data_IF_977903731015
#
_entry.id   IF_977903731015
#
_cell.length_a   1.000
_cell.length_b   1.000
_cell.length_c   1.000
_cell.angle_alpha   90.00
_cell.angle_beta   90.00
_cell.angle_gamma   90.00
#
_symmetry.space_group_name_H-M   'P 1'
#
loop_
_entity.id
_entity.type
_entity.pdbx_description
1 polymer ?
#
# COMPACT_ATOMS: atom_id res chain seq x y z
N UNK A 1 -27.82 63.35 -24.52
CA UNK A 1 -27.73 63.97 -23.30
C UNK A 1 -28.24 62.89 -22.77
N UNK A 2 -27.55 62.15 -22.06
CA UNK A 2 -27.79 60.87 -21.06
C UNK A 2 -26.33 60.49 -19.96
N UNK A 3 -26.98 60.92 -18.63
CA UNK A 3 -25.67 61.45 -17.78
C UNK A 3 -25.46 59.91 -17.38
N UNK A 4 -24.45 59.82 -17.35
CA UNK A 4 -23.20 58.62 -16.25
C UNK A 4 -23.48 59.45 -15.42
N UNK A 5 -23.61 57.88 -14.48
CA UNK A 5 -23.90 57.75 -13.07
C UNK A 5 -22.90 56.64 -12.56
N UNK A 6 -21.43 56.71 -12.73
CA UNK A 6 -20.19 56.16 -12.22
C UNK A 6 -20.79 56.28 -10.34
N UNK A 7 -21.17 54.44 -10.14
CA UNK A 7 -21.36 54.25 -9.17
C UNK A 7 -19.51 53.63 -8.48
N UNK A 8 -19.26 54.42 -7.83
CA UNK A 8 -17.73 54.83 -7.00
C UNK A 8 -18.07 53.15 -5.72
N UNK A 9 -17.59 52.23 -6.03
CA UNK A 9 -17.53 51.07 -5.04
C UNK A 9 -16.38 51.18 -4.16
N UNK A 10 -16.37 51.82 -3.03
CA UNK A 10 -15.36 52.15 -1.77
C UNK A 10 -14.49 50.94 -1.42
N UNK A 11 -13.39 50.56 -1.89
CA UNK A 11 -12.59 49.39 -1.65
C UNK A 11 -12.57 49.81 -0.29
N UNK A 12 -13.17 49.32 0.66
CA UNK A 12 -12.86 48.60 2.67
C UNK A 12 -11.34 47.80 2.29
N UNK A 13 -10.16 48.20 2.67
CA UNK A 13 -8.98 47.57 3.00
C UNK A 13 -9.16 47.06 4.53
N UNK A 14 -9.53 45.91 4.84
CA UNK A 14 -9.51 45.61 6.72
C UNK A 14 -8.72 44.74 6.28
N UNK A 15 -7.40 44.65 7.58
CA UNK A 15 -6.56 44.08 7.94
C UNK A 15 -6.25 42.92 7.65
N UNK A 16 -5.34 42.47 7.74
CA UNK A 16 -4.80 41.14 8.90
C UNK A 16 -4.89 40.57 10.05
N UNK A 17 -5.75 39.55 9.55
CA UNK A 17 -6.16 38.45 10.97
C UNK A 17 -6.21 36.73 10.10
N UNK A 18 -4.78 36.53 10.29
CA UNK A 18 -4.59 35.18 10.71
C UNK A 18 -5.12 33.83 9.87
N UNK A 19 -4.23 33.03 9.85
CA UNK A 19 -3.83 32.42 9.33
C UNK A 19 -4.70 30.54 9.13
N UNK A 20 -6.18 31.05 9.71
CA UNK A 20 -6.40 30.05 10.55
C UNK A 20 -8.09 29.57 9.52
N UNK A 21 -8.33 30.14 8.33
CA UNK A 21 -9.38 29.64 7.33
C UNK A 21 -9.22 29.38 6.62
N UNK A 22 -7.65 28.79 5.99
CA UNK A 22 -7.71 27.98 4.65
C UNK A 22 -7.86 26.61 4.93
N UNK A 23 -9.17 25.90 5.54
CA UNK A 23 -9.44 24.41 6.00
C UNK A 23 -10.78 24.63 5.45
N UNK A 24 -11.39 25.52 5.26
CA UNK A 24 -12.94 25.34 5.41
C UNK A 24 -13.58 25.92 3.54
N UNK A 25 -12.97 26.73 3.09
CA UNK A 25 -12.97 26.69 1.76
C UNK A 25 -12.59 25.28 0.07
N UNK A 26 -12.88 24.43 0.07
CA UNK A 26 -12.44 23.47 -0.96
C UNK A 26 -13.77 22.26 -1.27
N UNK A 27 -15.11 22.96 -1.17
CA UNK A 27 -16.16 22.25 -1.26
C UNK A 27 -17.31 23.30 -2.25
N UNK A 28 -16.47 23.95 -3.23
CA UNK A 28 -17.45 24.38 -4.42
C UNK A 28 -16.80 25.02 -5.56
N UNK A 29 -15.88 23.88 -5.93
CA UNK A 29 -15.70 23.94 -7.80
C UNK A 29 -14.92 22.63 -7.85
N UNK A 30 -15.97 21.33 -7.89
CA UNK A 30 -15.72 20.02 -8.27
C UNK A 30 -16.64 19.67 -9.43
N UNK A 31 -16.49 20.07 -10.27
CA UNK A 31 -16.88 19.66 -11.78
C UNK A 31 -15.32 18.51 -12.18
N UNK A 32 -15.34 17.91 -11.11
CA UNK A 32 -14.09 16.54 -11.11
C UNK A 32 -15.28 15.56 -11.57
N UNK A 33 -15.33 15.77 -13.19
CA UNK A 33 -16.13 13.93 -13.50
C UNK A 33 -15.42 13.12 -12.28
N UNK A 34 -16.36 12.47 -11.54
CA UNK A 34 -15.77 11.52 -10.87
C UNK A 34 -15.27 10.30 -11.53
N UNK A 35 -14.22 10.04 -11.23
CA UNK A 35 -13.51 8.85 -12.17
C UNK A 35 -14.09 7.54 -11.89
N UNK A 36 -15.08 7.41 -12.14
CA UNK A 36 -16.38 6.31 -12.05
C UNK A 36 -15.33 5.60 -11.56
N UNK A 37 -15.73 4.32 -10.58
CA UNK A 37 -14.71 2.77 -10.67
C UNK A 37 -15.41 2.35 -11.85
N UNK A 38 -15.18 2.86 -13.05
CA UNK A 38 -15.14 1.36 -13.64
C UNK A 38 -14.57 0.86 -13.26
N UNK A 39 -15.24 -0.58 -13.30
CA UNK A 39 -14.56 -1.79 -13.09
C UNK A 39 -13.35 -2.10 -13.49
N UNK A 40 -12.34 -2.71 -12.75
CA UNK A 40 -11.37 -2.61 -13.55
C UNK A 40 -11.34 -3.70 -14.51
N UNK A 41 -11.16 -3.60 -16.27
CA UNK A 41 -11.13 -4.85 -16.80
C UNK A 41 -10.44 -5.76 -16.66
N UNK A 42 -11.12 -6.74 -16.84
CA UNK A 42 -10.24 -8.47 -16.54
C UNK A 42 -8.89 -8.22 -17.13
N UNK A 43 -7.69 -8.90 -16.32
CA UNK A 43 -6.32 -9.29 -16.80
C UNK A 43 -6.08 -9.42 -18.63
N UNK A 44 -5.02 -8.59 -18.65
CA UNK A 44 -4.60 -8.40 -20.50
C UNK A 44 -5.93 -7.73 -21.16
N UNK A 45 -6.82 -6.98 -20.79
CA UNK A 45 -7.75 -6.47 -21.63
C UNK A 45 -7.56 -4.65 -20.88
N UNK A 46 -6.84 -4.33 -20.04
CA UNK A 46 -6.74 -2.93 -20.12
C UNK A 46 -6.58 -2.51 -20.83
N UNK A 47 -6.46 -0.97 -20.63
CA UNK A 47 -6.30 -0.23 -22.34
C UNK A 47 -4.97 0.58 -22.42
N UNK A 48 -4.50 0.10 -23.65
CA UNK A 48 -3.69 0.52 -24.40
C UNK A 48 -3.06 1.90 -24.37
N UNK A 49 -2.02 2.62 -23.85
CA UNK A 49 -1.77 3.83 -24.42
C UNK A 49 -1.33 4.09 -25.26
N UNK A 50 -1.59 5.17 -25.72
CA UNK A 50 -0.24 5.62 -26.73
C UNK A 50 0.94 5.42 -26.63
N UNK A 51 1.66 6.49 -25.45
CA UNK A 51 2.90 6.15 -24.70
C UNK A 51 3.33 4.53 -24.52
N UNK A 52 2.18 4.10 -24.17
CA UNK A 52 2.71 2.56 -23.95
C UNK A 52 3.10 1.66 -25.43
N UNK A 53 2.53 2.01 -26.29
CA UNK A 53 2.89 1.63 -27.89
C UNK A 53 4.16 2.24 -28.45
N UNK A 54 4.17 3.61 -27.92
CA UNK A 54 5.33 3.92 -28.60
C UNK A 54 6.95 4.01 -27.61
N UNK A 55 6.16 3.04 -26.37
CA UNK A 55 7.56 2.42 -25.47
C UNK A 55 7.74 0.88 -26.33
N UNK A 56 7.28 0.41 -26.21
CA UNK A 56 7.28 -0.61 -26.66
C UNK A 56 7.86 -0.83 -27.83
N UNK A 57 7.44 0.09 -29.27
CA UNK A 57 8.45 -0.01 -30.07
C UNK A 57 9.67 0.27 -29.87
N UNK A 58 10.29 1.27 -29.20
CA UNK A 58 11.38 1.89 -29.15
C UNK A 58 12.37 1.13 -28.38
N UNK A 59 11.73 0.65 -27.12
CA UNK A 59 12.75 -0.54 -26.23
C UNK A 59 12.96 -1.56 -26.55
N UNK A 60 12.20 -1.60 -27.85
CA UNK A 60 12.78 -3.24 -28.32
C UNK A 60 14.68 -3.25 -29.32
N UNK A 61 14.52 -1.77 -29.72
CA UNK A 61 15.21 -1.42 -30.37
C UNK A 61 16.98 -1.36 -29.57
N UNK A 62 16.60 -1.70 -28.37
CA UNK A 62 17.94 -1.25 -27.21
C UNK A 62 18.60 -2.34 -26.09
N UNK A 63 18.90 -3.15 -26.91
CA UNK A 63 18.92 -4.73 -26.17
C UNK A 63 19.49 -4.14 -24.79
N UNK A 64 21.18 -3.84 -25.11
CA UNK A 64 22.32 -3.64 -24.09
C UNK A 64 22.44 -2.44 -23.35
N UNK A 65 20.84 -1.40 -23.23
CA UNK A 65 21.07 -0.17 -22.52
C UNK A 65 20.23 -0.95 -21.16
N UNK A 66 20.93 0.07 -19.65
CA UNK A 66 19.97 -0.18 -18.62
C UNK A 66 18.26 0.36 -19.16
N UNK A 67 17.45 -0.84 -18.34
CA UNK A 67 15.77 -0.70 -18.48
C UNK A 67 15.45 0.63 -18.05
N UNK A 68 15.95 0.82 -16.72
CA UNK A 68 15.87 2.21 -16.48
C UNK A 68 16.06 3.55 -17.08
N UNK A 69 17.30 3.48 -17.41
CA UNK A 69 17.54 4.52 -18.14
C UNK A 69 17.03 5.13 -19.75
N UNK A 70 16.96 3.90 -20.55
CA UNK A 70 16.31 3.80 -21.90
C UNK A 70 14.88 4.13 -21.39
N UNK A 71 14.15 3.61 -20.71
CA UNK A 71 12.57 4.57 -19.89
C UNK A 71 12.42 5.63 -19.54
N UNK A 72 13.45 6.71 -19.16
CA UNK A 72 13.84 7.35 -18.70
C UNK A 72 13.78 8.63 -19.68
N UNK A 73 14.63 8.19 -20.72
CA UNK A 73 14.70 8.87 -22.18
C UNK A 73 13.83 8.91 -23.32
N UNK A 74 13.42 7.45 -23.35
CA UNK A 74 11.68 7.33 -24.25
C UNK A 74 10.74 8.59 -23.56
N UNK A 75 10.66 8.82 -21.92
CA UNK A 75 9.84 9.31 -21.63
C UNK A 75 10.25 10.91 -21.73
N UNK A 76 11.30 11.55 -21.89
CA UNK A 76 12.02 12.75 -22.78
C UNK A 76 11.48 12.64 -23.85
N UNK A 77 11.74 11.83 -24.89
CA UNK A 77 11.43 11.78 -26.05
C UNK A 77 10.26 11.96 -26.35
N UNK A 78 9.10 11.04 -25.65
CA UNK A 78 7.61 11.15 -26.32
C UNK A 78 7.54 12.58 -25.56
N UNK A 79 7.71 13.99 -24.61
CA UNK A 79 7.09 15.05 -23.95
C UNK A 79 7.99 15.41 -25.71
N UNK A 80 9.04 15.97 -26.11
CA UNK A 80 9.59 16.36 -27.17
C UNK A 80 8.66 16.01 -28.61
N UNK A 81 8.31 15.19 -28.74
CA UNK A 81 7.31 14.70 -30.12
C UNK A 81 6.33 15.79 -30.17
N UNK A 82 6.24 16.02 -31.72
CA UNK A 82 5.41 17.18 -31.77
C UNK A 82 4.04 16.38 -31.59
N UNK A 83 2.31 16.93 -31.98
CA UNK A 83 1.54 16.49 -31.83
C UNK A 83 1.07 15.05 -33.24
N UNK A 84 1.85 15.64 -34.27
CA UNK A 84 1.78 15.19 -35.35
C UNK A 84 2.16 13.97 -35.44
N UNK A 85 3.10 13.53 -34.98
CA UNK A 85 3.67 12.73 -34.81
C UNK A 85 3.37 11.39 -33.78
N UNK A 86 2.79 12.21 -32.52
CA UNK A 86 2.27 11.43 -31.46
C UNK A 86 0.75 11.09 -31.92
N UNK A 87 0.27 11.72 -33.03
CA UNK A 87 -1.31 11.24 -33.33
C UNK A 87 -1.10 9.43 -33.92
N UNK A 88 -0.50 9.13 -34.58
CA UNK A 88 -0.06 7.80 -35.18
C UNK A 88 -0.20 7.42 -34.13
N UNK A 89 0.61 7.52 -32.99
CA UNK A 89 0.57 6.40 -31.81
C UNK A 89 -1.16 6.64 -30.91
N UNK A 90 -1.58 7.67 -30.90
CA UNK A 90 -2.89 7.72 -30.63
C UNK A 90 -4.18 7.48 -31.26
N UNK A 91 -4.00 7.00 -32.91
CA UNK A 91 -4.76 6.25 -33.55
C UNK A 91 -4.67 5.25 -33.36
N UNK A 92 -3.27 4.28 -33.50
CA UNK A 92 -3.12 2.84 -33.26
C UNK A 92 -3.35 2.44 -32.32
N UNK A 93 -3.21 2.97 -30.70
CA UNK A 93 -4.03 3.02 -29.45
C UNK A 93 -5.82 3.04 -29.14
N UNK A 94 -6.18 3.65 -30.16
CA UNK A 94 -7.21 3.47 -30.75
C UNK A 94 -7.50 2.06 -30.91
N UNK A 95 -7.28 2.07 -32.22
CA UNK A 95 -7.29 0.74 -32.99
C UNK A 95 -7.33 -0.57 -32.42
N UNK A 96 -6.35 -0.78 -31.20
CA UNK A 96 -5.80 -1.62 -30.09
C UNK A 96 -6.87 -2.17 -29.30
N UNK A 97 -7.03 -0.68 -28.46
CA UNK A 97 -8.10 -0.53 -27.36
C UNK A 97 -9.34 -1.08 -28.33
N UNK A 98 -10.22 -1.07 -29.55
CA UNK A 98 -11.18 -1.34 -30.25
C UNK A 98 -11.10 -2.53 -30.43
N UNK A 99 -10.06 -3.33 -30.79
CA UNK A 99 -9.86 -4.97 -31.06
C UNK A 99 -10.07 -5.60 -29.98
N UNK A 100 -9.79 -5.04 -28.35
CA UNK A 100 -9.60 -5.83 -27.07
C UNK A 100 -11.03 -5.57 -26.53
N UNK A 101 -11.89 -4.06 -27.04
CA UNK A 101 -13.39 -4.33 -26.46
C UNK A 101 -13.96 -5.48 -27.37
N UNK A 102 -13.91 -5.62 -28.36
CA UNK A 102 -14.76 -6.33 -29.80
C UNK A 102 -14.54 -8.17 -29.01
N UNK A 103 -13.11 -8.26 -29.28
CA UNK A 103 -12.75 -9.24 -28.39
C UNK A 103 -13.57 -9.85 -26.94
N UNK A 104 -13.33 -8.92 -26.25
CA UNK A 104 -14.26 -9.27 -25.01
C UNK A 104 -15.71 -9.12 -25.11
N UNK A 105 -16.13 -8.54 -25.99
CA UNK A 105 -17.46 -8.81 -26.21
C UNK A 105 -17.80 -9.80 -27.21
N UNK A 106 -16.82 -10.50 -27.69
CA UNK A 106 -17.14 -11.60 -28.59
C UNK A 106 -16.61 -13.13 -27.90
N UNK A 107 -16.21 -13.04 -26.73
CA UNK A 107 -15.89 -13.90 -25.89
C UNK A 107 -17.38 -14.49 -24.65
N UNK A 108 -17.39 -15.73 -24.86
CA UNK A 108 -18.56 -16.37 -23.67
C UNK A 108 -18.69 -15.91 -22.44
N UNK A 109 -19.38 -16.16 -21.43
CA UNK A 109 -20.00 -15.54 -20.81
C UNK A 109 -19.06 -16.00 -19.63
N UNK A 110 -18.55 -17.34 -19.46
CA UNK A 110 -17.82 -18.35 -19.05
C UNK A 110 -16.32 -17.86 -19.21
N UNK A 111 -16.05 -17.60 -20.49
CA UNK A 111 -15.02 -17.15 -20.28
C UNK A 111 -14.09 -15.94 -19.48
N UNK A 112 -15.64 -15.22 -19.54
CA UNK A 112 -14.94 -13.75 -19.23
C UNK A 112 -15.60 -13.45 -17.63
N UNK A 113 -16.10 -14.54 -17.09
CA UNK A 113 -16.16 -15.28 -15.77
C UNK A 113 -14.38 -15.28 -15.21
N UNK A 114 -14.07 -16.36 -15.73
CA UNK A 114 -12.97 -17.36 -15.07
C UNK A 114 -11.58 -16.01 -15.27
N UNK A 115 -11.75 -14.81 -16.58
CA UNK A 115 -11.20 -14.22 -16.61
C UNK A 115 -10.58 -13.17 -15.45
N UNK A 116 -12.51 -12.44 -14.91
CA UNK A 116 -12.52 -11.67 -13.56
C UNK A 116 -12.25 -12.83 -12.54
N UNK A 117 -12.28 -13.76 -11.83
CA UNK A 117 -11.69 -14.96 -11.17
C UNK A 117 -10.22 -14.64 -11.37
N UNK A 118 -9.39 -15.08 -12.00
CA UNK A 118 -8.16 -15.21 -12.57
C UNK A 118 -7.80 -13.36 -12.09
N UNK A 119 -8.44 -12.34 -12.71
CA UNK A 119 -8.26 -11.25 -11.84
C UNK A 119 -8.19 -10.92 -10.62
N UNK A 120 -9.00 -11.54 -9.52
CA UNK A 120 -9.30 -11.64 -8.19
C UNK A 120 -8.35 -12.34 -7.53
N UNK A 121 -8.17 -13.34 -8.06
CA UNK A 121 -6.91 -14.38 -7.68
C UNK A 121 -5.67 -13.59 -7.77
N UNK A 122 -5.18 -13.23 -8.90
CA UNK A 122 -4.01 -12.11 -8.58
C UNK A 122 -3.92 -10.90 -7.95
N UNK A 123 -4.84 -10.38 -7.61
CA UNK A 123 -4.89 -9.09 -6.71
C UNK A 123 -5.40 -9.59 -5.24
N UNK A 124 -5.35 -11.04 -4.78
CA UNK A 124 -5.55 -11.54 -3.43
C UNK A 124 -3.89 -11.83 -3.68
N UNK A 125 -3.02 -12.57 -4.50
CA UNK A 125 -2.27 -13.30 -4.59
C UNK A 125 -1.35 -11.98 -4.02
N UNK A 126 -0.87 -10.44 -4.80
CA UNK A 126 -0.82 -9.62 -4.43
C UNK A 126 -0.75 -8.60 -3.19
N UNK A 127 -1.89 -8.96 -2.75
CA UNK A 127 -2.23 -8.27 -1.07
C UNK A 127 -1.56 -9.42 -0.69
N UNK A 128 -1.95 -10.43 -0.21
CA UNK A 128 -1.19 -11.67 0.74
C UNK A 128 0.62 -11.66 0.43
N UNK A 129 1.33 -10.70 -0.43
CA UNK A 129 2.37 -10.63 -1.33
C UNK A 129 2.95 -9.41 -0.11
N UNK A 130 2.51 -8.32 -0.49
CA UNK A 130 2.41 -6.82 0.26
C UNK A 130 2.48 -7.47 1.70
N UNK A 131 1.03 -8.06 2.50
CA UNK A 131 1.07 -8.47 4.05
C UNK A 131 2.42 -8.76 4.68
N UNK A 132 3.17 -9.84 4.00
CA UNK A 132 3.95 -10.45 4.28
C UNK A 132 5.43 -9.73 3.97
N UNK A 133 5.38 -9.49 3.05
CA UNK A 133 6.50 -8.25 3.03
C UNK A 133 6.42 -6.88 4.58
N UNK A 134 5.28 -6.80 4.61
CA UNK A 134 5.15 -5.40 5.77
C UNK A 134 6.09 -6.19 7.07
N UNK A 135 4.93 -7.57 7.20
CA UNK A 135 5.52 -8.16 8.26
C UNK A 135 6.92 -8.92 8.63
N UNK A 136 7.61 -8.43 7.07
CA UNK A 136 9.02 -9.09 7.61
C UNK A 136 9.95 -7.84 8.11
N UNK A 137 9.82 -6.64 7.12
CA UNK A 137 10.43 -5.45 7.30
C UNK A 137 9.92 -5.33 8.83
N UNK A 138 8.45 -5.31 9.66
CA UNK A 138 8.57 -5.39 11.43
C UNK A 138 9.31 -6.23 12.05
N UNK A 139 9.73 -7.19 11.59
CA UNK A 139 10.38 -8.35 12.42
C UNK A 139 12.21 -7.37 12.46
N UNK A 140 12.57 -7.38 11.02
CA UNK A 140 13.91 -6.55 10.77
C UNK A 140 13.56 -5.38 11.56
N UNK A 141 12.75 -4.37 11.35
CA UNK A 141 12.89 -3.04 12.21
C UNK A 141 13.21 -3.26 13.84
N UNK A 142 12.83 -4.08 14.29
CA UNK A 142 13.79 -4.67 15.64
C UNK A 142 12.44 -4.57 16.53
N UNK A 143 11.36 -4.21 16.08
CA UNK A 143 9.99 -3.68 17.33
C UNK A 143 9.83 -5.22 17.87
N UNK A 144 10.32 -5.68 18.67
CA UNK A 144 9.78 -6.63 19.56
C UNK A 144 8.15 -6.20 20.09
N UNK A 145 7.26 -7.44 19.90
CA UNK A 145 6.16 -6.93 20.84
C UNK A 145 6.48 -7.16 22.40
N UNK A 146 6.16 -5.75 23.18
CA UNK A 146 6.33 -6.23 24.68
C UNK A 146 5.42 -7.64 24.91
N UNK A 147 6.45 -8.60 25.42
CA UNK A 147 6.65 -10.54 25.82
C UNK A 147 5.31 -9.81 26.91
N UNK A 148 4.15 -10.52 26.38
CA UNK A 148 2.84 -10.49 27.45
C UNK A 148 3.46 -11.20 28.77
N UNK A 149 2.60 -10.52 29.88
CA UNK A 149 2.91 -11.66 31.24
C UNK A 149 2.69 -13.53 31.12
N UNK A 150 1.96 -14.08 30.46
CA UNK A 150 1.78 -15.33 30.33
C UNK A 150 3.25 -15.94 29.33
N UNK A 151 3.67 -14.95 28.52
CA UNK A 151 4.38 -15.72 27.46
C UNK A 151 6.57 -15.18 28.53
N UNK A 152 6.27 -14.36 29.59
CA UNK A 152 7.11 -14.38 30.70
C UNK A 152 6.72 -15.49 31.90
N UNK A 153 6.09 -15.77 32.37
CA UNK A 153 5.79 -17.14 32.88
C UNK A 153 6.00 -18.28 32.04
N UNK A 154 5.70 -18.75 30.90
CA UNK A 154 6.31 -19.86 30.71
C UNK A 154 7.38 -19.91 30.23
N UNK A 155 7.90 -18.51 29.48
CA UNK A 155 9.94 -18.73 29.53
C UNK A 155 10.20 -18.89 31.20
N UNK A 156 9.84 -18.49 32.24
CA UNK A 156 10.33 -18.71 33.50
C UNK A 156 10.14 -20.11 34.21
N UNK A 157 9.05 -20.30 33.96
CA UNK A 157 8.62 -21.79 33.89
C UNK A 157 9.31 -23.35 33.16
N UNK A 158 9.38 -22.74 31.59
CA UNK A 158 9.88 -23.82 31.25
C UNK A 158 11.34 -23.61 30.92
N UNK A 159 12.11 -22.69 31.02
CA UNK A 159 13.45 -22.54 31.77
C UNK A 159 14.11 -23.36 33.13
N UNK A 160 12.75 -23.21 34.06
CA UNK A 160 13.06 -23.69 35.37
C UNK A 160 12.76 -25.45 35.50
N UNK A 161 11.93 -25.56 34.57
CA UNK A 161 11.65 -27.32 33.96
C UNK A 161 12.07 -27.37 33.04
N UNK A 162 13.37 -27.83 33.35
CA UNK A 162 14.08 -28.23 31.82
C UNK A 162 13.40 -29.35 31.39
N UNK A 163 12.72 -29.35 30.32
CA UNK A 163 11.47 -30.17 29.41
C UNK A 163 11.79 -31.30 29.82
N UNK A 164 10.97 -32.39 30.52
CA UNK A 164 10.35 -33.45 30.52
C UNK A 164 10.89 -34.31 29.24
N UNK A 165 11.87 -34.78 29.54
CA UNK A 165 11.99 -35.23 27.80
C UNK A 165 10.86 -36.06 26.91
N UNK A 166 9.97 -36.73 27.86
CA UNK A 166 9.22 -37.44 27.83
C UNK A 166 7.67 -37.33 26.91
N UNK A 167 7.69 -35.49 27.42
CA UNK A 167 6.26 -34.78 27.67
C UNK A 167 6.26 -34.33 25.90
N UNK A 168 5.21 -34.06 24.89
CA UNK A 168 5.09 -33.20 23.86
C UNK A 168 4.84 -32.16 24.27
N UNK A 169 6.03 -31.16 23.68
CA UNK A 169 6.06 -29.71 24.13
C UNK A 169 4.30 -28.65 24.58
N UNK A 170 3.48 -29.49 23.53
CA UNK A 170 1.68 -29.27 23.25
C UNK A 170 1.25 -29.63 24.93
N UNK A 171 1.45 -30.60 25.52
CA UNK A 171 0.93 -30.73 26.82
C UNK A 171 1.65 -29.73 27.96
N UNK A 172 3.04 -29.89 27.96
CA UNK A 172 3.58 -28.95 28.84
C UNK A 172 2.82 -27.18 28.67
N UNK A 173 2.60 -27.23 27.81
CA UNK A 173 2.12 -25.28 27.42
C UNK A 173 0.56 -25.78 28.23
N UNK A 174 0.24 -26.89 27.89
CA UNK A 174 -1.30 -26.96 28.21
C UNK A 174 -1.71 -26.87 30.08
N UNK A 175 -0.28 -27.94 30.53
CA UNK A 175 -0.26 -28.08 31.79
C UNK A 175 -0.36 -26.23 32.42
N UNK A 176 0.81 -25.87 32.12
CA UNK A 176 0.69 -24.22 31.88
C UNK A 176 -0.07 -23.28 31.80
N UNK A 177 -0.78 -23.68 31.37
CA UNK A 177 -2.37 -22.66 31.01
C UNK A 177 -3.24 -23.03 32.17
N UNK A 178 -3.28 -24.51 32.46
CA UNK A 178 -4.14 -24.06 33.34
C UNK A 178 -3.77 -23.87 35.06
N UNK A 179 -2.23 -23.90 34.78
CA UNK A 179 -1.52 -23.21 36.49
C UNK A 179 -1.85 -21.85 36.10
N UNK A 180 -1.53 -21.22 34.93
CA UNK A 180 -1.82 -19.41 34.65
C UNK A 180 -3.18 -19.17 35.03
N UNK A 181 -4.21 -20.07 34.50
CA UNK A 181 -5.45 -20.15 34.82
C UNK A 181 -5.90 -20.06 36.78
N UNK A 182 -5.33 -20.78 37.28
CA UNK A 182 -5.86 -20.63 38.42
C UNK A 182 -4.63 -19.73 39.58
N UNK A 183 -4.14 -19.26 39.42
CA UNK A 183 -3.09 -18.10 40.12
C UNK A 183 -4.11 -16.90 40.40
N UNK A 184 -3.64 -16.21 41.07
CA UNK A 184 -4.58 -15.24 41.99
C UNK A 184 -4.21 -13.85 40.74
N UNK A 185 -4.99 -13.00 40.60
CA UNK A 185 -4.73 -11.78 39.77
C UNK A 185 -3.16 -11.25 39.79
N UNK A 186 -3.38 -10.88 41.53
CA UNK A 186 -1.73 -9.99 41.75
C UNK A 186 -0.57 -10.75 41.19
N UNK A 187 -0.42 -12.38 41.22
CA UNK A 187 0.33 -12.93 40.88
C UNK A 187 0.67 -12.94 39.04
N UNK A 188 -0.57 -12.97 38.35
CA UNK A 188 -0.53 -12.48 37.07
C UNK A 188 -0.02 -11.16 36.43
N UNK A 189 -0.21 -10.30 37.51
CA UNK A 189 -0.02 -8.75 37.30
C UNK A 189 1.65 -8.49 37.91
N UNK A 190 2.05 -9.34 38.33
CA UNK A 190 3.67 -9.42 38.89
C UNK A 190 4.74 -9.58 38.19
N UNK A 191 4.23 -10.92 37.00
CA UNK A 191 4.46 -11.06 35.59
C UNK A 191 4.90 -9.90 35.12
N UNK A 192 3.96 -9.36 34.88
CA UNK A 192 4.05 -8.09 33.84
C UNK A 192 4.85 -6.90 34.24
N UNK A 193 4.78 -6.79 35.96
CA UNK A 193 5.43 -5.86 36.14
C UNK A 193 7.38 -6.09 36.68
N UNK A 194 7.51 -7.52 36.50
CA UNK A 194 9.12 -7.66 36.44
C UNK A 194 9.86 -7.10 35.72
N UNK A 195 9.48 -6.89 34.46
CA UNK A 195 9.89 -6.03 33.23
C UNK A 195 9.80 -4.90 33.33
N UNK A 196 9.59 -4.07 33.91
CA UNK A 196 9.32 -2.79 34.07
C UNK A 196 10.67 -1.97 35.60
N UNK A 197 10.81 -3.27 36.41
CA UNK A 197 12.11 -2.94 37.57
C UNK A 197 13.10 -3.63 37.24
N UNK A 198 13.36 -4.09 36.44
CA UNK A 198 14.88 -4.20 36.11
C UNK A 198 15.73 -3.49 35.57
N UNK A 199 16.71 -3.04 36.33
CA UNK A 199 17.79 -1.71 36.46
C UNK A 199 18.21 -1.74 34.58
N UNK A 200 18.69 -0.52 34.50
CA UNK A 200 18.88 -0.64 32.62
C UNK A 200 20.77 -1.01 32.72
N UNK A 201 21.27 -1.14 33.94
CA UNK A 201 22.57 -1.45 34.25
C UNK A 201 23.13 -2.79 33.72
N UNK A 202 22.29 -3.45 33.14
CA UNK A 202 23.16 -5.14 32.76
C UNK A 202 23.03 -5.41 31.22
N UNK A 203 23.11 -3.86 30.33
CA UNK A 203 23.16 -4.18 29.42
C UNK A 203 24.33 -3.84 28.77
N UNK A 204 25.80 -3.65 29.49
CA UNK A 204 27.16 -3.06 29.67
C UNK A 204 28.07 -4.23 30.17
N UNK A 205 27.96 -5.30 29.86
CA UNK A 205 28.93 -6.41 30.45
C UNK A 205 29.28 -7.61 29.31
N UNK A 206 29.39 -7.21 28.11
CA UNK A 206 30.05 -8.46 26.89
C UNK A 206 30.30 -7.91 25.77
N UNK A 207 31.04 -6.54 26.09
CA UNK A 207 31.96 -6.45 24.62
C UNK A 207 33.51 -6.07 25.41
N UNK A 208 34.03 -7.17 25.53
CA UNK A 208 35.61 -7.04 25.62
C UNK A 208 35.85 -8.51 24.97
#
# INVERSE_FOLDING_TARGET
MFSLLSVRVRCLAVPELLPALRRCFAAASGTGVASGKFGRLPPGYGKTTAFGIYVKENFASRPDEQPTEVFSNLTRQWKGLSEDDKKKYFDEARRVNEQKRLKLEAMSEAEREELQRQGQSLREARLKRRIRLERRKKREDGIQRPMSGWTLFVKEKAVKGASAPDKKQQDVIRELAATWKSLPEDAKNASHFAFLSLPISFYTFCAA
#
